data_IF_564483354177
#
_entry.id   IF_564483354177
#
_cell.length_a   1.000
_cell.length_b   1.000
_cell.length_c   1.000
_cell.angle_alpha   90.00
_cell.angle_beta   90.00
_cell.angle_gamma   90.00
#
_symmetry.space_group_name_H-M   'P 1'
#
loop_
_entity.id
_entity.type
_entity.pdbx_description
1 polymer ?
#
# COMPACT_ATOMS: atom_id res chain seq x y z
N UNK A 1 -23.98 15.04 1.96
CA UNK A 1 -22.94 13.80 1.76
C UNK A 1 -21.70 14.13 2.02
N UNK A 2 -21.06 13.64 3.22
CA UNK A 2 -19.79 13.81 3.67
C UNK A 2 -18.85 13.14 2.80
N UNK A 3 -17.99 13.84 1.93
CA UNK A 3 -16.63 13.11 1.21
C UNK A 3 -15.07 13.15 2.25
N UNK A 4 -15.29 12.24 2.64
CA UNK A 4 -13.82 12.62 3.05
C UNK A 4 -12.30 12.79 2.78
N UNK A 5 -12.55 13.51 1.27
CA UNK A 5 -11.38 13.72 0.21
C UNK A 5 -11.65 14.97 0.72
N UNK A 6 -13.03 15.71 0.45
CA UNK A 6 -13.06 17.43 0.84
C UNK A 6 -12.85 17.58 2.26
N UNK A 7 -13.00 16.98 3.07
CA UNK A 7 -12.79 17.11 5.14
C UNK A 7 -11.30 16.70 4.92
N UNK A 8 -10.23 16.41 4.13
CA UNK A 8 -8.77 16.64 4.31
C UNK A 8 -8.00 17.37 3.32
N UNK A 9 -9.21 18.38 2.74
CA UNK A 9 -8.24 19.39 2.11
C UNK A 9 -7.82 18.70 1.01
N UNK A 10 -8.23 17.52 0.16
CA UNK A 10 -7.44 16.18 -1.05
C UNK A 10 -8.14 16.50 -2.08
N UNK A 11 -7.35 16.28 -3.00
CA UNK A 11 -7.93 16.35 -4.53
C UNK A 11 -8.33 14.80 -4.76
N UNK A 12 -9.42 14.16 -5.41
CA UNK A 12 -9.94 12.42 -5.41
C UNK A 12 -8.90 11.79 -5.77
N UNK A 13 -7.74 12.24 -6.86
CA UNK A 13 -6.64 11.67 -7.27
C UNK A 13 -5.19 11.64 -6.37
N UNK A 14 -5.27 12.75 -5.26
CA UNK A 14 -4.25 12.21 -4.30
C UNK A 14 -3.56 10.96 -4.56
N UNK A 15 -2.55 11.04 -4.11
CA UNK A 15 -1.96 9.75 -3.40
C UNK A 15 -2.47 9.02 -2.36
N UNK A 16 -1.79 7.97 -1.90
CA UNK A 16 -2.32 7.03 -0.53
C UNK A 16 -0.99 7.66 0.46
N UNK A 17 -0.25 7.72 -0.25
CA UNK A 17 0.84 8.65 0.74
C UNK A 17 0.32 10.11 1.33
N UNK A 18 0.05 10.57 0.43
CA UNK A 18 -0.10 12.21 0.41
C UNK A 18 -1.60 12.06 1.14
N UNK A 19 -2.50 10.99 1.06
CA UNK A 19 -3.60 10.95 2.22
C UNK A 19 -3.81 10.50 3.70
N UNK A 20 -2.35 9.89 3.64
CA UNK A 20 -1.95 9.05 4.67
C UNK A 20 -1.73 10.18 6.00
N UNK A 21 -0.58 11.59 4.76
CA UNK A 21 0.37 12.36 5.84
C UNK A 21 -0.93 13.98 5.99
N UNK A 22 -1.64 13.78 5.03
CA UNK A 22 -3.03 14.75 5.40
C UNK A 22 -3.67 14.25 6.56
N UNK A 23 -4.14 13.30 6.87
CA UNK A 23 -4.48 12.42 7.94
C UNK A 23 -3.74 12.82 8.95
N UNK A 24 -2.86 12.31 9.14
CA UNK A 24 -1.33 12.26 10.32
C UNK A 24 -0.98 14.12 11.14
N UNK A 25 -1.06 14.64 9.57
CA UNK A 25 -1.41 16.23 10.24
C UNK A 25 -2.62 16.78 10.99
N UNK A 26 -3.77 16.50 10.34
CA UNK A 26 -5.30 16.70 11.04
C UNK A 26 -5.15 16.28 12.56
N UNK A 27 -4.52 14.65 12.86
CA UNK A 27 -4.80 14.18 13.94
C UNK A 27 -3.80 14.74 14.92
N UNK A 28 -2.66 16.22 14.58
CA UNK A 28 -1.51 16.61 15.14
C UNK A 28 -2.15 17.62 15.92
N UNK A 29 -3.09 18.22 14.70
CA UNK A 29 -3.61 19.28 14.97
C UNK A 29 -5.10 19.61 16.17
N UNK A 30 -5.73 18.00 16.29
CA UNK A 30 -6.96 18.02 16.86
C UNK A 30 -6.47 18.00 18.34
N UNK A 31 -7.17 18.93 19.04
CA UNK A 31 -7.16 18.07 20.51
C UNK A 31 -7.32 17.08 21.10
N UNK A 32 -6.24 16.54 21.73
CA UNK A 32 -6.78 15.14 22.22
C UNK A 32 -8.33 14.75 23.59
N UNK A 33 -8.91 15.94 23.31
CA UNK A 33 -10.26 16.03 23.84
C UNK A 33 -11.12 15.89 23.03
N UNK A 34 -11.04 16.29 21.61
CA UNK A 34 -12.20 15.86 20.63
C UNK A 34 -12.28 14.56 20.21
N UNK A 35 -12.80 13.80 20.90
CA UNK A 35 -12.17 12.23 20.63
C UNK A 35 -13.58 11.50 19.17
N UNK A 36 -14.10 12.42 19.25
CA UNK A 36 -15.49 12.02 17.90
C UNK A 36 -14.19 12.10 16.64
N UNK A 37 -13.98 13.34 16.33
CA UNK A 37 -12.96 13.76 15.63
C UNK A 37 -11.79 13.08 15.22
N UNK A 38 -11.09 12.72 16.47
CA UNK A 38 -9.89 11.88 16.45
C UNK A 38 -10.64 10.60 15.62
N UNK A 39 -11.39 9.77 16.36
CA UNK A 39 -11.81 8.34 15.83
C UNK A 39 -12.13 8.56 14.58
N UNK A 40 -12.91 9.16 13.66
CA UNK A 40 -13.03 9.53 12.57
C UNK A 40 -11.91 9.27 11.43
N UNK A 41 -10.57 10.13 11.95
CA UNK A 41 -9.66 10.49 10.98
C UNK A 41 -9.09 9.36 11.27
N UNK A 42 -8.89 8.43 12.45
CA UNK A 42 -8.06 7.17 12.65
C UNK A 42 -8.94 6.35 11.73
N UNK A 43 -9.82 6.24 11.77
CA UNK A 43 -10.97 5.47 10.50
C UNK A 43 -10.57 5.39 9.38
N UNK A 44 -10.65 6.73 8.61
CA UNK A 44 -10.33 7.18 7.49
C UNK A 44 -9.01 6.28 7.13
N UNK A 45 -7.79 6.70 8.39
CA UNK A 45 -6.10 6.29 8.59
C UNK A 45 -6.19 4.61 7.93
N UNK A 46 -7.32 4.03 8.72
CA UNK A 46 -7.78 2.01 8.49
C UNK A 46 -7.92 1.99 7.08
N UNK A 47 -8.93 3.25 6.38
CA UNK A 47 -9.00 2.39 5.00
C UNK A 47 -8.17 3.28 4.10
N UNK A 48 -7.57 3.93 3.94
CA UNK A 48 -6.42 5.05 3.60
C UNK A 48 -5.42 3.63 3.09
N UNK A 49 -4.72 3.17 4.47
CA UNK A 49 -3.74 2.47 4.74
C UNK A 49 -4.34 1.03 3.83
N UNK A 50 -5.22 0.37 3.68
CA UNK A 50 -5.69 -0.41 2.66
C UNK A 50 -6.09 -0.01 1.57
N UNK A 51 -5.63 -0.83 -0.06
CA UNK A 51 -5.46 -0.33 -1.15
C UNK A 51 -6.86 -0.78 -1.76
N UNK A 52 -7.70 -1.79 -1.33
CA UNK A 52 -8.76 -2.42 -1.69
C UNK A 52 -10.14 -1.47 -0.93
N UNK A 53 -9.79 -1.26 0.11
CA UNK A 53 -10.79 -0.61 1.34
C UNK A 53 -10.93 1.09 0.57
N UNK A 54 -9.90 1.48 0.15
CA UNK A 54 -9.73 2.56 -0.33
C UNK A 54 -10.60 2.95 -1.92
N UNK A 55 -10.36 1.49 -3.20
CA UNK A 55 -11.06 1.74 -4.24
C UNK A 55 -12.50 1.21 -4.21
N UNK A 56 -12.84 0.34 -3.15
CA UNK A 56 -14.51 0.54 -2.85
C UNK A 56 -15.02 2.02 -2.38
N UNK A 57 -14.10 2.56 -1.39
CA UNK A 57 -14.71 4.33 -1.42
C UNK A 57 -14.65 4.93 -2.08
N UNK A 58 -13.43 4.71 -3.36
CA UNK A 58 -13.39 6.09 -4.54
C UNK A 58 -14.82 5.12 -5.29
N UNK A 59 -15.36 4.03 -5.68
CA UNK A 59 -16.26 3.31 -6.26
C UNK A 59 -17.69 3.85 -5.42
N UNK A 60 -18.02 3.59 -3.87
CA UNK A 60 -18.83 4.31 -3.26
C UNK A 60 -19.47 5.81 -3.69
N UNK A 61 -17.98 6.35 -3.57
CA UNK A 61 -18.29 7.82 -3.94
C UNK A 61 -18.71 8.58 -5.64
N UNK A 62 -18.26 7.53 -6.20
CA UNK A 62 -18.38 7.44 -7.81
C UNK A 62 -20.07 7.28 -8.16
N UNK A 63 -20.43 6.11 -7.14
CA UNK A 63 -21.86 5.61 -7.34
C UNK A 63 -22.96 6.45 -6.93
N UNK A 64 -22.26 7.87 -5.78
CA UNK A 64 -22.71 8.70 -4.88
C UNK A 64 -24.14 7.91 -4.04
N UNK A 65 -23.35 6.56 -3.24
CA UNK A 65 -23.90 5.80 -2.41
C UNK A 65 -23.37 5.99 -0.76
N UNK A 66 -22.11 6.92 -0.85
CA UNK A 66 -21.41 6.86 0.73
C UNK A 66 -22.12 7.20 1.30
N UNK A 67 -22.93 6.75 2.25
CA UNK A 67 -23.51 6.97 3.92
C UNK A 67 -22.31 6.51 4.62
N UNK A 68 -23.28 6.86 5.95
CA UNK A 68 -21.86 6.49 7.48
C UNK A 68 -22.39 4.70 7.37
N UNK A 69 -23.59 4.32 6.83
CA UNK A 69 -23.46 2.76 6.79
C UNK A 69 -22.43 2.33 5.93
N UNK A 70 -22.30 2.26 4.43
CA UNK A 70 -21.13 2.34 3.97
C UNK A 70 -19.82 2.39 4.38
N UNK A 71 -19.47 3.77 4.96
CA UNK A 71 -18.43 3.91 4.96
C UNK A 71 -17.71 3.01 6.37
N UNK A 72 -18.65 2.57 7.16
CA UNK A 72 -18.83 1.57 8.50
C UNK A 72 -18.38 0.34 7.84
N UNK A 73 -19.11 -0.11 6.50
CA UNK A 73 -19.43 -1.54 5.69
C UNK A 73 -17.34 -1.62 5.58
N UNK A 74 -17.29 -0.80 4.77
CA UNK A 74 -15.58 -0.51 4.22
C UNK A 74 -14.81 -0.89 5.31
N UNK A 75 -15.10 -0.06 6.00
CA UNK A 75 -13.85 0.16 7.69
C UNK A 75 -13.70 -1.79 8.15
N UNK A 76 -15.06 -2.29 8.43
CA UNK A 76 -15.28 -3.26 9.08
C UNK A 76 -14.72 -4.65 8.34
N UNK A 77 -14.66 -4.36 7.09
CA UNK A 77 -13.78 -5.23 5.67
C UNK A 77 -12.69 -5.24 5.86
N UNK A 78 -12.04 -3.82 6.02
CA UNK A 78 -10.59 -3.70 6.25
C UNK A 78 -9.90 -4.15 7.38
N UNK A 79 -10.69 -3.91 8.55
CA UNK A 79 -10.05 -4.59 9.66
C UNK A 79 -10.17 -6.04 9.74
N UNK A 80 -11.40 -6.72 8.70
CA UNK A 80 -11.29 -8.04 8.58
C UNK A 80 -10.51 -9.01 7.95
N UNK A 81 -9.91 -8.15 6.73
CA UNK A 81 -9.07 -8.69 5.88
C UNK A 81 -7.87 -8.44 6.99
N UNK A 82 -7.46 -7.51 7.32
CA UNK A 82 -5.99 -7.35 8.56
C UNK A 82 -6.40 -8.95 9.19
N UNK A 83 -7.25 -9.51 9.83
CA UNK A 83 -7.34 -10.20 10.55
C UNK A 83 -7.19 -12.09 9.99
N UNK A 84 -7.81 -12.16 9.05
CA UNK A 84 -7.95 -13.27 7.76
C UNK A 84 -6.18 -13.93 7.56
N UNK A 85 -5.46 -13.21 7.73
CA UNK A 85 -4.29 -13.32 7.25
C UNK A 85 -3.12 -14.29 8.60
N UNK A 86 -3.95 -14.25 9.61
CA UNK A 86 -3.36 -14.74 10.80
C UNK A 86 -3.77 -16.27 11.30
N UNK A 87 -4.58 -17.11 10.80
CA UNK A 87 -5.48 -17.87 11.19
C UNK A 87 -5.49 -19.58 10.24
N UNK A 88 -5.39 -19.73 8.99
CA UNK A 88 -5.97 -20.94 8.57
C UNK A 88 -4.94 -21.22 7.17
N UNK A 89 -4.02 -20.77 7.26
CA UNK A 89 -3.16 -20.80 5.74
C UNK A 89 -1.63 -21.92 5.84
N UNK A 90 -1.77 -22.69 6.99
CA UNK A 90 -0.48 -23.46 7.89
C UNK A 90 -1.02 -24.41 7.80
N UNK A 91 -1.43 -25.66 6.78
CA UNK A 91 -1.40 -27.18 7.24
C UNK A 91 -2.03 -28.12 5.99
N UNK A 92 -2.49 -27.66 4.55
CA UNK A 92 -2.87 -28.43 3.90
C UNK A 92 -1.75 -28.76 2.74
N UNK A 93 -0.75 -29.40 2.86
CA UNK A 93 0.05 -29.67 1.13
C UNK A 93 -0.83 -29.89 -0.11
N UNK A 94 -0.68 -29.68 -0.98
CA UNK A 94 -1.45 -29.88 -2.12
C UNK A 94 -1.39 -30.92 -2.66
N UNK A 95 -3.05 -31.69 -2.17
CA UNK A 95 -3.57 -33.07 -3.14
C UNK A 95 -4.23 -32.22 -4.31
N UNK A 96 -3.54 -32.85 -5.19
CA UNK A 96 -4.20 -32.68 -6.40
C UNK A 96 -5.71 -32.98 -7.21
N UNK A 97 -6.40 -32.32 -6.64
CA UNK A 97 -7.64 -32.21 -7.40
C UNK A 97 -8.47 -31.08 -8.72
N UNK A 98 -7.57 -30.92 -10.07
CA UNK A 98 -8.58 -30.27 -10.65
C UNK A 98 -10.05 -30.83 -10.80
N UNK A 99 -10.61 -30.08 -10.59
CA UNK A 99 -12.38 -29.94 -11.03
C UNK A 99 -12.59 -28.51 -11.72
N UNK A 100 -12.47 -29.01 -12.94
CA UNK A 100 -12.57 -27.52 -14.00
C UNK A 100 -13.70 -26.76 -13.50
N UNK A 101 -13.45 -25.43 -14.09
CA UNK A 101 -14.63 -24.33 -14.63
C UNK A 101 -13.60 -23.74 -15.63
N UNK A 102 -14.85 -24.31 -16.55
CA UNK A 102 -15.24 -23.64 -17.93
C UNK A 102 -14.53 -22.92 -18.75
N UNK A 103 -13.86 -22.38 -19.54
CA UNK A 103 -13.02 -21.85 -20.48
C UNK A 103 -14.05 -22.11 -21.97
N UNK A 104 -14.97 -22.09 -22.58
CA UNK A 104 -15.27 -22.30 -23.91
C UNK A 104 -14.29 -21.53 -24.82
N UNK A 105 -13.35 -22.23 -25.08
CA UNK A 105 -12.69 -21.76 -26.84
C UNK A 105 -13.57 -22.84 -27.15
N UNK A 106 -14.09 -22.52 -28.90
CA UNK A 106 -14.46 -23.41 -29.69
C UNK A 106 -13.66 -23.52 -30.67
N UNK A 107 -14.11 -25.17 -31.11
CA UNK A 107 -13.63 -26.36 -31.55
C UNK A 107 -13.64 -25.93 -33.23
N UNK A 108 -12.40 -26.11 -33.91
CA UNK A 108 -12.03 -26.53 -35.07
C UNK A 108 -12.17 -27.94 -35.26
N UNK A 109 -12.73 -28.43 -35.53
CA UNK A 109 -12.83 -29.86 -36.59
C UNK A 109 -12.08 -29.52 -38.20
N UNK A 110 -12.00 -30.72 -38.65
CA UNK A 110 -11.98 -31.93 -38.81
C UNK A 110 -10.81 -32.68 -39.42
N UNK A 111 -10.49 -33.95 -39.44
CA UNK A 111 -10.30 -34.82 -40.63
C UNK A 111 -8.73 -35.69 -40.22
N UNK A 112 -9.31 -37.09 -39.39
CA UNK A 112 -9.07 -38.41 -40.18
C UNK A 112 -7.53 -39.50 -40.12
N UNK A 113 -8.54 -40.54 -39.89
CA UNK A 113 -7.84 -41.37 -39.79
C UNK A 113 -7.44 -42.67 -38.96
N UNK A 114 -8.16 -43.42 -38.00
CA UNK A 114 -8.19 -45.05 -38.61
C UNK A 114 -7.27 -45.41 -37.45
N UNK A 115 -7.48 -46.69 -36.86
CA UNK A 115 -7.57 -47.75 -37.05
C UNK A 115 -8.14 -48.75 -35.17
N UNK A 116 -8.23 -49.52 -34.98
CA UNK A 116 -9.34 -50.42 -34.22
C UNK A 116 -8.35 -51.35 -33.01
N UNK A 117 -8.97 -51.43 -32.12
CA UNK A 117 -9.04 -52.73 -31.03
C UNK A 117 -8.57 -53.96 -31.04
N UNK A 118 -8.28 -54.94 -30.45
CA UNK A 118 -8.97 -54.91 -28.86
C UNK A 118 -8.12 -56.02 -28.02
N UNK A 119 -8.26 -55.81 -26.98
CA UNK A 119 -8.75 -56.78 -25.94
C UNK A 119 -8.76 -56.21 -24.03
N UNK A 120 -9.75 -57.01 -23.41
CA UNK A 120 -9.68 -57.11 -21.93
C UNK A 120 -9.97 -58.70 -21.87
N UNK A 121 -10.32 -59.21 -21.00
CA UNK A 121 -9.57 -59.23 -18.87
C UNK A 121 -9.37 -60.14 -18.33
N UNK A 122 -9.05 -60.78 -17.52
CA UNK A 122 -9.77 -60.35 -15.57
C UNK A 122 -9.07 -60.10 -14.52
N UNK A 123 -9.66 -60.00 -13.53
CA UNK A 123 -9.26 -59.95 -11.83
C UNK A 123 -9.81 -58.69 -11.20
N UNK A 124 -10.77 -58.72 -10.55
CA UNK A 124 -10.73 -59.30 -9.21
C UNK A 124 -9.80 -58.31 -7.90
N UNK A 125 -10.23 -57.51 -6.87
CA UNK A 125 -10.62 -57.97 -5.75
C UNK A 125 -11.33 -56.30 -5.81
N UNK A 126 -11.90 -55.62 -4.50
CA UNK A 126 -12.90 -56.82 -3.38
C UNK A 126 -13.87 -55.40 -3.07
N UNK A 127 -15.31 -56.22 -2.48
CA UNK A 127 -15.75 -56.06 -1.89
C UNK A 127 -15.89 -55.42 0.01
N UNK A 128 -15.97 -54.33 0.00
CA UNK A 128 -16.54 -53.57 1.30
C UNK A 128 -17.72 -52.84 1.24
N UNK A 129 -18.62 -53.31 2.35
CA UNK A 129 -19.99 -52.94 2.65
C UNK A 129 -20.21 -52.14 4.04
N UNK A 130 -20.88 -51.12 3.67
CA UNK A 130 -21.69 -50.45 4.57
C UNK A 130 -21.17 -50.07 6.35
N UNK A 131 -22.25 -49.17 7.18
CA UNK A 131 -23.24 -48.47 7.21
C UNK A 131 -23.24 -47.19 7.23
N UNK A 132 -24.21 -46.49 6.86
CA UNK A 132 -25.94 -46.74 7.20
C UNK A 132 -26.17 -45.08 7.65
N UNK A 133 -27.03 -44.61 8.31
CA UNK A 133 -28.02 -43.55 8.64
C UNK A 133 -27.62 -42.37 8.02
N UNK A 134 -29.06 -41.48 8.07
CA UNK A 134 -29.87 -41.47 8.47
C UNK A 134 -30.78 -40.13 7.41
N UNK A 135 -31.86 -40.10 6.58
CA UNK A 135 -32.93 -39.64 7.53
C UNK A 135 -33.88 -38.73 6.82
N UNK A 136 -35.11 -38.40 6.27
CA UNK A 136 -36.16 -37.57 6.21
C UNK A 136 -36.16 -36.57 5.13
N UNK A 137 -36.86 -36.05 4.02
CA UNK A 137 -38.45 -36.23 4.24
C UNK A 137 -39.06 -35.60 3.15
N UNK A 138 -40.18 -36.20 2.79
CA UNK A 138 -41.13 -36.47 1.69
C UNK A 138 -42.14 -34.94 1.67
N UNK A 139 -42.08 -33.97 0.55
CA UNK A 139 -43.41 -33.72 -0.12
C UNK A 139 -43.53 -33.66 -1.61
N UNK A 140 -44.35 -34.05 -1.78
CA UNK A 140 -44.46 -34.14 -3.28
C UNK A 140 -45.60 -33.37 -3.52
N UNK A 141 -45.89 -32.46 -4.54
CA UNK A 141 -46.89 -31.92 -5.00
C UNK A 141 -47.02 -31.98 -6.50
N UNK A 142 -48.43 -32.69 -6.83
CA UNK A 142 -48.46 -32.80 -8.03
C UNK A 142 -49.02 -31.79 -9.06
N UNK A 143 -48.67 -31.39 -10.32
CA UNK A 143 -49.74 -30.69 -11.62
C UNK A 143 -49.29 -30.62 -12.36
N UNK A 144 -50.25 -31.61 -12.92
CA UNK A 144 -50.37 -31.78 -14.49
C UNK A 144 -50.76 -30.39 -15.75
N UNK A 145 -49.88 -30.99 -16.64
CA UNK A 145 -50.58 -30.86 -17.82
C UNK A 145 -51.13 -29.02 -18.73
N UNK A 146 -50.54 -28.73 -19.64
CA UNK A 146 -51.06 -28.25 -20.78
C UNK A 146 -50.18 -28.05 -22.09
N UNK A 147 -50.35 -27.82 -23.26
CA UNK A 147 -49.47 -27.71 -24.78
C UNK A 147 -49.63 -26.49 -25.13
N UNK A 148 -49.66 -26.68 -26.43
CA UNK A 148 -48.97 -25.63 -27.47
C UNK A 148 -48.85 -24.28 -27.35
N UNK A 149 -47.27 -24.12 -28.31
CA UNK A 149 -47.53 -23.45 -29.32
C UNK A 149 -46.23 -22.50 -29.81
N UNK A 150 -45.68 -23.04 -30.56
CA UNK A 150 -44.62 -22.52 -31.66
C UNK A 150 -45.50 -21.89 -32.48
N UNK A 151 -44.80 -20.29 -33.07
CA UNK A 151 -44.05 -19.99 -33.32
C UNK A 151 -43.00 -18.67 -32.76
N UNK A 152 -42.04 -18.41 -33.48
CA UNK A 152 -41.40 -17.91 -34.70
C UNK A 152 -39.77 -17.66 -34.45
N UNK A 153 -39.37 -18.27 -35.47
CA UNK A 153 -37.76 -17.82 -36.36
C UNK A 153 -37.33 -16.56 -36.36
N UNK A 154 -36.94 -16.06 -35.07
CA UNK A 154 -36.13 -14.74 -35.55
C UNK A 154 -34.55 -15.30 -36.00
N UNK A 155 -34.68 -14.66 -37.41
CA UNK A 155 -32.98 -14.66 -38.17
C UNK A 155 -32.09 -13.56 -37.67
N UNK A 156 -31.21 -13.78 -36.48
CA UNK A 156 -30.06 -12.79 -36.62
C UNK A 156 -29.18 -12.95 -37.41
N UNK A 157 -29.09 -12.41 -38.13
CA UNK A 157 -27.76 -12.09 -39.31
C UNK A 157 -26.44 -11.94 -38.73
N UNK A 158 -25.71 -12.63 -39.08
CA UNK A 158 -23.91 -13.20 -39.23
C UNK A 158 -23.25 -12.05 -39.27
N UNK A 159 -23.20 -10.85 -38.86
CA UNK A 159 -22.66 -9.98 -39.33
C UNK A 159 -22.41 -8.84 -38.37
N UNK A 160 -21.57 -10.13 -37.14
CA UNK A 160 -20.53 -9.39 -36.32
C UNK A 160 -19.27 -9.77 -36.13
N UNK A 161 -18.75 -10.30 -36.79
CA UNK A 161 -17.40 -10.30 -35.98
C UNK A 161 -16.68 -9.43 -36.44
N UNK A 162 -16.51 -8.28 -36.58
CA UNK A 162 -15.39 -7.50 -37.07
C UNK A 162 -14.94 -6.00 -36.45
N UNK A 163 -16.43 -6.02 -35.19
CA UNK A 163 -16.66 -4.73 -34.51
C UNK A 163 -15.44 -4.95 -33.30
N UNK A 164 -15.28 -5.95 -33.03
CA UNK A 164 -13.86 -6.49 -32.09
C UNK A 164 -12.29 -5.87 -32.24
N UNK A 165 -12.19 -6.18 -33.40
CA UNK A 165 -10.62 -5.93 -33.68
C UNK A 165 -10.18 -4.34 -33.84
N UNK A 166 -12.10 -3.60 -34.43
CA UNK A 166 -11.60 -2.63 -34.64
C UNK A 166 -11.28 -1.49 -33.47
N UNK A 167 -12.11 -2.19 -32.23
CA UNK A 167 -12.55 -1.31 -30.93
C UNK A 167 -10.73 -1.56 -30.73
N UNK A 168 -10.66 -2.69 -30.56
CA UNK A 168 -8.79 -2.81 -29.96
C UNK A 168 -8.13 -2.05 -30.36
N UNK A 169 -7.89 -1.78 -31.56
CA UNK A 169 -6.79 -0.64 -32.95
C UNK A 169 -7.23 0.37 -32.45
N UNK A 170 -8.56 1.22 -32.11
CA UNK A 170 -8.74 2.29 -31.68
C UNK A 170 -8.13 2.66 -30.34
N UNK A 171 -8.65 1.84 -29.26
CA UNK A 171 -7.84 1.51 -28.09
C UNK A 171 -6.15 2.34 -27.58
N UNK A 172 -5.55 1.00 -28.51
CA UNK A 172 -4.08 1.47 -28.93
C UNK A 172 -3.56 2.36 -28.90
N UNK A 173 -4.56 3.18 -30.37
CA UNK A 173 -4.30 4.55 -31.00
C UNK A 173 -4.11 5.35 -30.00
N UNK A 174 -5.05 5.47 -28.98
CA UNK A 174 -5.55 5.80 -28.15
C UNK A 174 -4.60 6.37 -27.16
N UNK A 175 -4.05 5.49 -26.70
CA UNK A 175 -3.43 5.17 -25.54
C UNK A 175 -1.47 5.73 -26.31
N UNK A 176 -1.60 5.38 -27.26
CA UNK A 176 -0.15 5.89 -27.88
C UNK A 176 0.02 7.06 -27.82
N UNK A 177 -1.28 7.81 -28.27
CA UNK A 177 -1.73 9.19 -28.32
C UNK A 177 -1.32 10.03 -27.00
N UNK A 178 -1.52 9.76 -25.87
CA UNK A 178 -1.66 9.73 -24.45
C UNK A 178 -0.34 9.67 -24.07
N UNK A 179 0.69 8.83 -24.25
CA UNK A 179 2.07 8.77 -24.00
C UNK A 179 2.74 9.56 -24.77
N UNK A 180 3.10 9.65 -26.19
CA UNK A 180 3.37 10.89 -26.66
C UNK A 180 3.73 12.12 -26.24
N UNK A 181 2.27 12.41 -26.04
CA UNK A 181 1.79 14.14 -25.51
C UNK A 181 2.69 14.17 -24.12
N UNK A 182 2.23 12.92 -23.24
CA UNK A 182 2.98 13.43 -21.79
C UNK A 182 4.52 13.18 -21.89
N UNK A 183 5.19 12.77 -22.90
CA UNK A 183 7.17 12.32 -23.06
C UNK A 183 7.61 13.51 -23.55
N UNK A 184 6.52 14.56 -24.53
CA UNK A 184 7.13 15.44 -24.71
C UNK A 184 6.53 17.40 -24.85
N UNK A 185 5.39 17.10 -23.71
CA UNK A 185 5.08 18.19 -23.02
C UNK A 185 5.71 18.70 -22.08
N UNK A 186 7.41 18.27 -21.70
CA UNK A 186 8.09 18.82 -19.98
C UNK A 186 9.25 19.20 -20.78
N UNK A 187 9.71 19.92 -21.85
CA UNK A 187 10.09 21.09 -22.88
C UNK A 187 9.99 22.27 -22.29
N UNK A 188 9.62 22.90 -21.63
CA UNK A 188 9.94 24.36 -21.76
C UNK A 188 10.55 25.46 -21.62
N UNK A 189 10.86 25.70 -22.61
CA UNK A 189 12.49 26.44 -22.50
C UNK A 189 12.42 27.60 -21.91
N UNK A 190 13.34 27.23 -20.88
CA UNK A 190 13.81 28.54 -19.73
C UNK A 190 14.51 29.91 -20.78
N UNK A 191 14.22 30.65 -21.78
CA UNK A 191 14.76 31.90 -22.26
C UNK A 191 15.36 32.92 -21.04
N UNK A 192 16.71 33.62 -20.76
CA UNK A 192 16.57 34.20 -19.76
C UNK A 192 16.64 35.93 -20.74
N UNK A 193 15.61 36.83 -21.02
CA UNK A 193 15.69 37.70 -21.52
C UNK A 193 15.59 38.74 -19.94
N UNK A 194 16.65 39.51 -20.00
CA UNK A 194 17.04 40.90 -19.40
C UNK A 194 16.13 42.05 -20.20
N UNK A 195 15.30 42.52 -19.45
CA UNK A 195 15.08 44.24 -20.75
C UNK A 195 13.86 44.80 -19.15
N UNK A 196 14.23 46.09 -19.10
CA UNK A 196 13.69 47.07 -18.16
C UNK A 196 12.65 47.46 -18.89
N UNK A 197 11.08 47.92 -18.46
CA UNK A 197 10.60 49.13 -19.01
C UNK A 197 10.08 49.52 -17.77
N UNK A 198 10.42 50.66 -17.93
CA UNK A 198 10.00 51.88 -16.83
C UNK A 198 7.95 52.36 -17.55
N UNK A 199 7.44 52.43 -16.71
CA UNK A 199 6.61 53.89 -17.08
C UNK A 199 5.79 54.14 -15.95
N UNK A 200 5.89 55.00 -15.02
CA UNK A 200 4.73 56.19 -14.82
C UNK A 200 3.59 56.26 -14.83
N UNK A 201 3.32 56.68 -13.41
CA UNK A 201 2.05 57.76 -12.87
C UNK A 201 0.74 56.91 -13.01
N UNK A 202 -0.22 56.92 -11.54
CA UNK A 202 -1.39 57.32 -11.42
C UNK A 202 -1.15 57.76 -10.18
N UNK A 203 -1.08 59.26 -9.90
CA UNK A 203 -1.86 60.16 -8.80
C UNK A 203 -2.86 59.27 -7.98
N UNK A 204 -3.30 58.92 -6.58
CA UNK A 204 -4.15 59.09 -5.90
C UNK A 204 -3.55 59.50 -4.48
N UNK A 205 -4.15 60.54 -4.43
CA UNK A 205 -3.72 61.49 -3.28
C UNK A 205 -4.56 60.68 -1.73
N UNK A 206 -3.81 60.49 -0.40
CA UNK A 206 -4.47 60.22 0.51
C UNK A 206 -3.69 60.65 1.83
N UNK A 207 -3.72 61.78 2.25
CA UNK A 207 -3.83 61.94 3.47
C UNK A 207 -3.42 61.78 5.04
N UNK A 208 -1.80 62.57 4.93
CA UNK A 208 -1.00 62.97 6.00
C UNK A 208 -1.92 62.04 7.62
N UNK A 209 -0.90 61.57 8.31
CA UNK A 209 -0.73 61.82 10.00
C UNK A 209 0.60 61.37 10.39
N UNK A 210 1.18 62.85 10.64
CA UNK A 210 2.34 62.92 10.91
C UNK A 210 2.24 63.09 12.51
N UNK A 211 3.29 61.49 13.23
CA UNK A 211 3.70 60.95 13.95
C UNK A 211 5.12 61.03 14.38
N UNK A 212 5.74 62.55 14.49
CA UNK A 212 7.15 62.66 15.12
C UNK A 212 7.59 62.08 16.33
N UNK A 213 8.20 61.07 16.30
CA UNK A 213 9.21 60.59 17.22
C UNK A 213 10.48 61.00 17.10
N UNK A 214 11.55 62.10 17.80
CA UNK A 214 12.50 62.24 18.38
C UNK A 214 13.55 61.36 18.03
N UNK A 215 14.66 61.57 16.94
CA UNK A 215 15.71 60.36 16.86
C UNK A 215 16.66 60.77 17.76
N UNK A 216 17.08 59.95 18.90
CA UNK A 216 18.80 60.12 19.61
C UNK A 216 19.32 59.00 18.99
N UNK A 217 20.90 60.00 18.78
CA UNK A 217 21.93 58.76 18.41
C UNK A 217 22.30 58.00 19.24
N UNK A 218 22.72 56.90 19.02
CA UNK A 218 22.86 56.09 19.78
C UNK A 218 23.96 55.24 19.46
N UNK A 219 25.31 55.67 19.59
CA UNK A 219 26.52 54.76 19.97
C UNK A 219 26.77 53.65 19.12
N UNK A 220 27.58 53.47 17.99
CA UNK A 220 27.79 51.97 17.62
C UNK A 220 28.65 51.20 18.11
N UNK A 221 28.35 50.45 18.99
CA UNK A 221 28.67 49.42 19.84
C UNK A 221 29.49 48.25 18.77
N UNK A 222 30.69 48.35 18.09
CA UNK A 222 31.45 46.96 17.45
C UNK A 222 31.23 45.76 18.42
N UNK A 223 30.56 45.14 17.97
CA UNK A 223 30.76 43.36 18.50
C UNK A 223 31.42 42.75 17.55
N UNK A 224 32.62 42.77 17.94
CA UNK A 224 33.62 41.26 17.46
C UNK A 224 32.98 40.33 17.41
N UNK A 225 32.47 39.44 16.83
CA UNK A 225 31.57 38.01 17.09
C UNK A 225 33.44 36.98 16.45
N UNK A 226 33.54 36.64 17.30
CA UNK A 226 34.90 35.92 17.26
C UNK A 226 34.08 34.79 15.98
N UNK A 227 34.50 34.25 15.05
CA UNK A 227 34.26 33.17 14.49
C UNK A 227 34.20 31.51 15.38
N UNK A 228 33.63 31.27 15.72
CA UNK A 228 33.77 29.63 15.63
C UNK A 228 34.76 28.80 15.16
N UNK A 229 35.99 28.43 16.07
CA UNK A 229 37.04 28.28 15.59
C UNK A 229 36.46 26.04 14.64
N UNK A 230 36.16 26.53 13.44
CA UNK A 230 35.84 25.31 12.68
C UNK A 230 37.10 24.13 12.94
N UNK A 231 37.41 23.19 13.98
CA UNK A 231 37.92 21.98 14.07
C UNK A 231 37.97 21.03 13.37
N UNK A 232 38.75 21.22 12.03
CA UNK A 232 38.93 20.28 11.28
C UNK A 232 38.81 18.92 11.59
N UNK A 233 37.89 17.87 12.01
CA UNK A 233 37.18 16.46 12.41
C UNK A 233 38.04 15.74 11.42
N UNK A 234 39.13 15.34 11.59
CA UNK A 234 40.14 14.18 10.99
C UNK A 234 39.05 12.96 10.41
N UNK A 235 38.50 12.72 9.61
CA UNK A 235 37.74 11.14 10.07
C UNK A 235 38.64 10.06 10.27
N UNK A 236 39.06 9.99 11.62
CA UNK A 236 39.62 9.02 12.04
C UNK A 236 38.59 7.73 12.14
N UNK A 237 39.12 7.07 11.25
CA UNK A 237 39.17 5.66 10.45
C UNK A 237 39.29 4.36 11.89
N UNK A 238 39.52 4.44 13.23
CA UNK A 238 40.21 3.04 13.83
C UNK A 238 38.83 3.18 14.77
N UNK A 239 37.49 2.66 14.46
CA UNK A 239 36.74 1.90 15.03
C UNK A 239 37.26 0.19 14.88
N UNK A 240 38.25 -0.61 15.53
CA UNK A 240 38.45 -1.51 15.74
C UNK A 240 38.35 -1.91 17.30
N UNK A 241 37.60 -2.97 17.83
CA UNK A 241 37.55 -3.70 19.31
C UNK A 241 36.46 -2.55 20.36
N UNK A 242 35.45 -2.92 19.83
CA UNK A 242 34.50 -3.94 20.95
C UNK A 242 33.10 -3.64 20.75
N UNK A 243 32.91 -4.25 19.92
CA UNK A 243 31.01 -5.08 19.00
C UNK A 243 30.73 -5.74 20.12
N UNK A 244 29.58 -5.38 20.78
CA UNK A 244 29.36 -6.37 21.97
C UNK A 244 29.34 -7.44 20.95
N UNK A 245 29.81 -8.90 21.07
CA UNK A 245 29.73 -10.01 20.45
C UNK A 245 28.29 -10.66 20.99
N UNK A 246 26.76 -9.56 20.33
CA UNK A 246 26.02 -10.78 20.90
C UNK A 246 25.67 -12.06 19.88
N UNK A 247 25.71 -13.16 20.81
CA UNK A 247 25.47 -14.34 20.20
C UNK A 247 24.63 -14.01 19.24
N UNK A 248 24.43 -15.24 18.02
CA UNK A 248 23.06 -14.96 17.00
C UNK A 248 22.38 -16.14 17.91
N UNK A 249 21.42 -15.48 18.45
CA UNK A 249 20.78 -15.95 19.02
C UNK A 249 19.10 -15.77 18.35
N UNK A 250 19.03 -16.64 17.98
CA UNK A 250 17.65 -17.47 17.28
C UNK A 250 16.13 -16.95 17.85
N UNK A 251 16.38 -16.83 18.90
CA UNK A 251 15.54 -16.68 20.07
C UNK A 251 15.21 -14.89 19.77
N UNK A 252 14.00 -14.86 20.58
CA UNK A 252 13.51 -13.08 20.29
C UNK A 252 14.20 -12.12 21.49
N UNK A 253 14.37 -11.43 21.92
CA UNK A 253 14.87 -10.41 22.47
C UNK A 253 14.09 -10.67 24.08
N UNK A 254 14.74 -10.49 25.10
CA UNK A 254 13.86 -10.35 26.30
C UNK A 254 12.75 -9.02 26.13
N UNK A 255 11.29 -9.03 26.43
CA UNK A 255 10.06 -8.08 26.68
C UNK A 255 10.56 -6.97 26.59
N UNK A 256 11.55 -6.27 27.76
CA UNK A 256 12.15 -4.60 28.28
C UNK A 256 12.62 -4.34 26.69
N UNK A 257 13.02 -4.97 26.31
CA UNK A 257 13.78 -4.44 24.61
C UNK A 257 13.16 -3.98 23.60
N UNK A 258 11.78 -4.66 24.00
CA UNK A 258 10.49 -4.09 23.28
C UNK A 258 9.96 -2.29 22.88
N UNK A 259 10.09 -2.25 21.63
CA UNK A 259 9.89 -0.89 21.09
C UNK A 259 8.16 -0.26 20.47
N UNK A 260 7.18 -1.66 20.78
CA UNK A 260 6.04 -1.89 20.15
C UNK A 260 5.95 -2.03 18.82
N UNK A 261 4.75 -2.17 18.41
CA UNK A 261 4.35 -2.32 17.14
C UNK A 261 4.30 -1.55 15.90
N UNK A 262 4.92 -1.69 14.57
CA UNK A 262 4.80 -0.98 13.75
C UNK A 262 4.32 -1.59 12.03
N UNK A 263 3.72 -1.48 11.45
CA UNK A 263 3.76 -2.35 10.15
C UNK A 263 3.56 -3.97 10.20
N UNK A 264 2.90 -4.28 10.54
CA UNK A 264 3.13 -5.69 11.22
C UNK A 264 4.23 -6.50 11.53
N UNK A 265 4.67 -5.87 12.49
CA UNK A 265 6.19 -6.36 13.23
C UNK A 265 6.13 -5.58 14.51
N UNK A 266 6.87 -6.40 15.49
CA UNK A 266 7.04 -5.97 17.16
C UNK A 266 8.70 -5.46 16.48
N UNK A 267 9.19 -4.28 17.13
CA UNK A 267 10.31 -4.25 16.64
C UNK A 267 11.45 -3.75 18.21
N UNK A 268 12.81 -3.89 18.16
CA UNK A 268 13.62 -4.08 19.47
C UNK A 268 14.55 -3.53 19.76
N UNK A 269 15.00 -2.52 20.33
CA UNK A 269 16.13 -2.35 19.86
C UNK A 269 17.46 -3.44 20.55
N UNK A 270 18.40 -3.65 19.91
CA UNK A 270 19.35 -4.14 20.36
C UNK A 270 20.82 -3.79 21.41
N UNK A 271 20.67 -2.43 21.38
CA UNK A 271 22.04 -1.66 21.69
C UNK A 271 21.32 -0.42 22.21
N UNK A 272 22.20 0.37 23.06
CA UNK A 272 22.03 1.23 24.07
C UNK A 272 21.73 2.97 23.26
N UNK A 273 22.33 2.32 22.23
CA UNK A 273 22.54 3.52 21.43
C UNK A 273 20.94 3.82 20.07
N UNK A 274 20.60 2.41 20.09
CA UNK A 274 19.19 2.27 19.44
C UNK A 274 17.90 2.99 20.25
N UNK A 275 17.29 3.95 19.29
CA UNK A 275 16.34 4.21 20.16
C UNK A 275 14.96 3.54 19.70
N UNK A 276 13.78 3.45 20.23
CA UNK A 276 12.34 2.90 20.31
C UNK A 276 12.16 3.54 19.09
N UNK A 277 12.13 4.80 19.08
CA UNK A 277 11.60 5.46 17.56
C UNK A 277 12.12 4.89 16.41
N UNK A 278 13.95 5.01 16.64
CA UNK A 278 13.84 4.63 14.90
C UNK A 278 14.11 3.31 15.01
N UNK A 279 13.64 2.23 16.05
CA UNK A 279 13.24 0.56 15.65
C UNK A 279 11.95 0.42 14.86
N UNK A 280 11.10 1.27 15.39
CA UNK A 280 9.79 1.32 14.96
C UNK A 280 9.79 1.62 13.12
N UNK A 281 10.52 2.90 13.06
CA UNK A 281 10.67 3.59 11.70
C UNK A 281 11.27 2.46 10.89
N UNK A 282 12.55 1.56 11.38
CA UNK A 282 12.89 0.64 10.45
C UNK A 282 11.87 -0.35 10.16
N UNK A 283 11.06 -0.94 11.38
CA UNK A 283 9.90 -2.06 11.45
C UNK A 283 9.77 -1.21 9.76
N UNK A 284 9.03 -0.29 9.70
CA UNK A 284 8.58 0.07 8.45
C UNK A 284 8.78 0.49 7.61
N UNK A 285 10.09 0.78 7.01
CA UNK A 285 10.56 0.32 5.94
C UNK A 285 11.26 -0.85 5.37
N UNK A 286 11.03 -1.88 5.85
CA UNK A 286 11.04 -3.22 6.00
C UNK A 286 10.32 -3.90 5.68
N UNK A 287 9.17 -3.49 6.56
CA UNK A 287 7.32 -3.85 5.36
C UNK A 287 7.59 -3.39 4.33
N UNK A 288 7.68 -2.22 4.25
CA UNK A 288 7.37 -1.85 2.76
C UNK A 288 8.30 -2.42 1.45
N UNK A 289 9.65 -2.80 2.06
CA UNK A 289 11.12 -3.81 1.24
C UNK A 289 10.64 -5.05 0.75
N UNK A 290 9.29 -5.89 2.23
CA UNK A 290 8.95 -6.97 1.80
C UNK A 290 7.75 -7.42 1.27
N UNK A 291 6.92 -6.04 0.95
CA UNK A 291 5.38 -6.44 0.84
C UNK A 291 5.22 -6.75 -0.30
N UNK A 292 4.77 -8.31 0.36
CA UNK A 292 4.32 -9.14 -1.10
C UNK A 292 5.84 -10.30 -1.31
N UNK A 293 6.47 -9.87 -0.68
CA UNK A 293 7.99 -10.92 -1.04
C UNK A 293 8.50 -12.15 -0.24
N UNK A 294 8.50 -13.14 -0.27
CA UNK A 294 9.26 -14.08 0.18
C UNK A 294 10.49 -13.89 0.07
N UNK A 295 10.99 -13.54 1.66
CA UNK A 295 12.66 -13.09 1.33
C UNK A 295 13.66 -14.61 1.87
N UNK A 296 14.21 -15.28 1.45
CA UNK A 296 14.54 -16.49 1.55
C UNK A 296 15.31 -16.43 2.80
N UNK A 297 15.26 -17.63 3.90
CA UNK A 297 16.36 -17.18 5.21
C UNK A 297 17.56 -16.91 4.96
N UNK A 298 18.81 -16.31 5.73
CA UNK A 298 19.79 -15.98 5.54
C UNK A 298 20.07 -14.93 4.41
N UNK A 299 19.43 -14.71 3.70
CA UNK A 299 19.07 -13.35 2.60
C UNK A 299 19.51 -12.00 3.11
N UNK A 300 19.95 -11.02 2.85
CA UNK A 300 20.55 -9.87 3.13
C UNK A 300 19.47 -8.64 2.19
N UNK A 301 19.57 -7.53 2.41
CA UNK A 301 18.53 -6.68 1.64
C UNK A 301 19.12 -5.40 2.48
N UNK A 302 19.40 -3.94 1.92
CA UNK A 302 19.23 -2.45 2.25
C UNK A 302 18.25 -2.14 2.55
N UNK A 303 18.16 -1.18 3.79
CA UNK A 303 16.75 -0.24 3.73
C UNK A 303 17.54 0.94 4.37
N UNK A 304 16.70 2.44 4.09
CA UNK A 304 17.58 3.79 4.08
C UNK A 304 16.25 4.03 4.92
N UNK A 305 16.67 4.32 6.49
CA UNK A 305 15.79 4.55 8.03
C UNK A 305 16.09 6.25 8.23
N UNK A 306 15.24 6.69 8.33
CA UNK A 306 14.87 8.39 8.59
C UNK A 306 15.07 8.11 10.41
N UNK A 307 15.99 8.75 10.90
CA UNK A 307 16.03 8.70 12.31
C UNK A 307 15.36 10.27 12.80
N UNK A 308 14.15 10.05 13.53
CA UNK A 308 13.58 11.57 14.20
C UNK A 308 14.37 12.28 15.29
N UNK A 309 15.91 11.22 15.97
CA UNK A 309 16.05 11.93 17.04
C UNK A 309 17.92 12.75 16.69
N UNK A 310 18.03 12.44 15.58
CA UNK A 310 19.08 12.92 14.94
C UNK A 310 19.34 13.53 13.80
N UNK A 311 17.52 13.61 13.33
CA UNK A 311 17.57 13.96 11.90
C UNK A 311 18.35 13.56 10.51
N UNK A 312 18.89 12.11 10.84
CA UNK A 312 19.63 11.45 9.47
C UNK A 312 18.71 10.27 8.92
N UNK A 313 19.24 10.22 8.05
CA UNK A 313 19.03 8.98 7.39
C UNK A 313 20.08 7.79 7.15
N UNK A 314 19.78 6.81 7.65
CA UNK A 314 20.80 5.90 7.80
C UNK A 314 20.70 4.17 7.02
N UNK A 315 21.78 4.22 6.62
CA UNK A 315 21.67 2.65 5.52
C UNK A 315 21.57 1.40 6.46
N UNK A 316 20.83 0.20 6.53
CA UNK A 316 20.10 -0.48 7.40
C UNK A 316 20.67 -2.24 6.71
N UNK A 317 21.58 -2.57 7.30
CA UNK A 317 21.09 -3.91 6.64
C UNK A 317 20.48 -5.25 7.16
N UNK A 318 19.45 -5.43 6.39
CA UNK A 318 18.42 -6.57 7.33
C UNK A 318 18.88 -8.22 6.64
N UNK A 319 19.06 -9.09 7.54
CA UNK A 319 19.01 -10.09 7.36
C UNK A 319 17.48 -11.13 7.64
N UNK A 320 17.16 -11.58 6.88
CA UNK A 320 15.96 -13.02 7.20
C UNK A 320 16.17 -13.63 8.08
N UNK A 321 15.80 -14.08 9.00
CA UNK A 321 16.18 -15.38 9.89
C UNK A 321 15.34 -16.08 10.23
N UNK A 322 14.20 -15.99 8.76
CA UNK A 322 12.63 -16.84 9.06
C UNK A 322 11.89 -16.30 9.55
N UNK A 323 10.33 -17.21 8.83
CA UNK A 323 9.22 -16.68 10.09
C UNK A 323 9.14 -15.23 10.04
N UNK A 324 9.31 -14.70 9.09
CA UNK A 324 9.60 -13.21 8.81
C UNK A 324 9.79 -12.05 9.62
N UNK A 325 10.89 -12.67 10.50
CA UNK A 325 12.34 -12.30 11.38
C UNK A 325 12.66 -11.69 10.78
N UNK A 326 13.54 -10.26 10.90
CA UNK A 326 14.64 -9.80 10.59
C UNK A 326 15.48 -9.28 12.05
N UNK A 327 16.91 -9.28 11.09
CA UNK A 327 17.95 -8.64 12.41
C UNK A 327 18.26 -7.57 11.28
N UNK A 328 18.49 -6.32 11.61
CA UNK A 328 18.62 -5.04 10.70
C UNK A 328 19.83 -4.57 11.29
N UNK A 329 21.13 -4.22 10.71
CA UNK A 329 22.18 -3.50 11.94
C UNK A 329 22.57 -2.69 10.59
N UNK A 330 23.19 -1.58 11.00
CA UNK A 330 23.88 -0.14 10.22
C UNK A 330 23.89 0.68 11.08
N UNK A 331 23.96 1.97 9.76
CA UNK A 331 24.70 3.09 10.96
C UNK A 331 25.15 3.54 11.29
N UNK A 332 25.47 3.77 12.54
CA UNK A 332 26.24 4.36 13.66
C UNK A 332 26.60 2.85 14.47
N UNK A 333 26.42 1.98 14.38
CA UNK A 333 26.14 0.42 15.00
C UNK A 333 24.64 0.46 15.96
N UNK A 334 23.63 0.70 14.89
CA UNK A 334 22.38 0.18 15.56
C UNK A 334 21.88 -1.23 14.86
N UNK A 335 21.35 -1.49 16.34
CA UNK A 335 21.37 -2.98 15.58
C UNK A 335 19.12 -3.17 16.08
N UNK A 336 18.81 -3.64 15.16
CA UNK A 336 17.09 -3.46 15.55
C UNK A 336 16.77 -4.60 15.17
N UNK A 337 15.98 -5.50 15.57
CA UNK A 337 15.55 -7.04 15.69
C UNK A 337 13.98 -6.86 15.31
N UNK A 338 12.96 -7.54 14.23
CA UNK A 338 11.80 -7.03 14.04
C UNK A 338 10.90 -8.56 14.21
N UNK A 339 10.13 -8.97 14.62
CA UNK A 339 9.44 -10.27 14.77
C UNK A 339 8.12 -10.00 14.01
N UNK A 340 7.95 -10.78 12.77
CA UNK A 340 6.14 -10.23 12.69
C UNK A 340 5.43 -10.76 13.80
N UNK A 341 4.14 -10.09 13.30
CA UNK A 341 3.14 -10.32 14.76
C UNK A 341 2.06 -11.48 14.10
#
# INVERSE_FOLDING_TARGET
MYNPYESLGLSRDATQLEAIEAIRHKLDELSPTDTARRTELTTLLSIFTDEHARAELDQALAAGTLDATTLKAITDRSLSSSATLTADDWGQAPSSNTTNYWSTAASGDSDRWSTAQPATPPGGFASVSAPGNASNGSAAADVTTTTAATPAKTATSSAAKWIIPLLVVLVIVLAGALVTFFVRGNHSDFEPTARSTTTSTKVVEQRTTTKTVTATPRTSVVSTFSAPSYSRYTPSTTSTANQPTYPPRLSPPSSDLSCGTAAGFTAYHLTEITSCPFSLATGREVADRVAGRRIPVGDTFTVEVYSTVTEKTYSMTCKSLGNFDFRCSGGNNAVVFLRSL
#
